data_IF_378038276573
#
_entry.id   IF_378038276573
#
_cell.length_a   1.000
_cell.length_b   1.000
_cell.length_c   1.000
_cell.angle_alpha   90.00
_cell.angle_beta   90.00
_cell.angle_gamma   90.00
#
_symmetry.space_group_name_H-M   'P 1'
#
loop_
_entity.id
_entity.type
_entity.pdbx_description
1 polymer ?
#
# COMPACT_ATOMS: atom_id res chain seq x y z
N UNK A 1 -5.03 -12.73 -4.26
CA UNK A 1 -5.97 -11.78 -3.48
C UNK A 1 -6.91 -11.59 -2.12
N UNK A 2 -5.90 -12.13 -1.48
CA UNK A 2 -6.39 -12.29 -0.11
C UNK A 2 -5.26 -11.70 1.04
N UNK A 3 -4.51 -11.76 0.97
CA UNK A 3 -3.20 -11.21 2.02
C UNK A 3 -3.64 -9.55 2.65
N UNK A 4 -4.67 -8.48 1.60
CA UNK A 4 -4.42 -7.05 1.43
C UNK A 4 -5.92 -7.09 1.75
N UNK A 5 -6.43 -7.84 0.61
CA UNK A 5 -7.98 -7.40 0.06
C UNK A 5 -9.08 -8.03 1.75
N UNK A 6 -8.60 -8.69 2.59
CA UNK A 6 -9.35 -9.44 3.68
C UNK A 6 -9.61 -8.19 4.94
N UNK A 7 -8.47 -7.25 4.66
CA UNK A 7 -8.97 -6.16 5.86
C UNK A 7 -9.24 -5.34 5.41
N UNK A 8 -9.17 -5.18 3.68
CA UNK A 8 -9.00 -3.40 2.89
C UNK A 8 -10.26 -3.66 2.24
N UNK A 9 -11.22 -3.73 2.81
CA UNK A 9 -12.66 -4.02 1.91
C UNK A 9 -13.98 -3.46 2.89
N UNK A 10 -14.59 -2.66 2.27
CA UNK A 10 -15.98 -2.11 2.64
C UNK A 10 -16.57 -2.62 3.93
N UNK A 11 -17.12 -1.68 5.33
CA UNK A 11 -17.18 -2.77 6.60
C UNK A 11 -16.33 -3.81 7.28
N UNK A 12 -15.07 -3.73 6.79
CA UNK A 12 -13.53 -4.65 7.26
C UNK A 12 -13.24 -3.60 8.25
N UNK A 13 -12.04 -4.05 9.39
CA UNK A 13 -11.09 -3.72 9.70
C UNK A 13 -10.35 -1.97 9.53
N UNK A 14 -10.22 -2.69 8.11
CA UNK A 14 -8.97 -1.49 7.42
C UNK A 14 -10.09 -0.09 6.44
N UNK A 15 -11.19 -0.46 6.83
CA UNK A 15 -12.32 0.27 6.17
C UNK A 15 -12.02 1.74 6.26
N UNK A 16 -11.30 2.10 6.87
CA UNK A 16 -11.85 4.08 7.29
C UNK A 16 -10.44 4.66 6.32
N UNK A 17 -9.61 3.34 5.60
CA UNK A 17 -8.27 3.93 4.71
C UNK A 17 -8.80 3.53 3.22
N UNK A 18 -8.31 4.34 2.50
CA UNK A 18 -9.32 4.26 0.96
C UNK A 18 -8.62 3.38 0.19
N UNK A 19 -8.01 2.54 0.38
CA UNK A 19 -7.57 1.48 -0.29
C UNK A 19 -8.19 0.00 -0.61
N UNK A 20 -8.86 -0.38 -1.52
CA UNK A 20 -9.98 -1.29 -2.00
C UNK A 20 -8.75 -2.50 -2.77
N UNK A 21 -8.45 -4.03 -2.01
CA UNK A 21 -7.10 -4.24 -2.66
C UNK A 21 -7.38 -5.70 -3.33
N UNK A 22 -9.17 -6.13 -3.26
CA UNK A 22 -9.75 -7.29 -4.48
C UNK A 22 -9.68 -6.74 -5.45
N UNK A 23 -9.98 -7.95 -6.28
CA UNK A 23 -9.72 -7.61 -7.87
C UNK A 23 -10.97 -6.67 -8.29
N UNK A 24 -11.84 -7.41 -7.57
CA UNK A 24 -13.56 -6.58 -8.38
C UNK A 24 -13.64 -5.16 -7.51
N UNK A 25 -12.71 -4.69 -6.59
CA UNK A 25 -12.95 -3.19 -6.27
C UNK A 25 -11.70 -2.63 -6.43
N UNK A 26 -10.36 -3.28 -6.85
CA UNK A 26 -9.26 -2.51 -7.39
C UNK A 26 -9.13 -1.71 -8.29
N UNK A 27 -9.88 -2.54 -9.84
CA UNK A 27 -9.67 -2.10 -11.19
C UNK A 27 -11.21 -1.58 -12.05
N UNK A 28 -12.05 -0.24 -10.98
CA UNK A 28 -12.90 0.11 -11.61
C UNK A 28 -12.35 1.50 -12.74
N UNK A 29 -12.92 1.75 -13.17
CA UNK A 29 -12.10 2.88 -14.11
C UNK A 29 -12.66 3.96 -13.78
N UNK A 30 -13.32 4.63 -12.47
CA UNK A 30 -13.43 5.84 -12.12
C UNK A 30 -12.60 5.74 -10.69
N UNK A 31 -12.24 4.59 -9.81
CA UNK A 31 -11.41 5.07 -8.81
C UNK A 31 -10.16 4.05 -8.76
N UNK A 32 -10.04 2.97 -9.38
CA UNK A 32 -9.33 2.10 -9.56
C UNK A 32 -7.67 2.41 -9.10
N UNK A 33 -7.45 3.79 -9.46
CA UNK A 33 -5.88 4.27 -9.39
C UNK A 33 -6.17 4.47 -7.58
N UNK A 34 -7.12 5.31 -7.22
CA UNK A 34 -7.20 5.69 -5.65
C UNK A 34 -7.59 4.36 -5.06
N UNK A 35 -8.09 3.47 -4.85
CA UNK A 35 -8.27 2.16 -4.57
C UNK A 35 -7.03 1.57 -4.37
N UNK A 36 -5.81 1.34 -5.20
CA UNK A 36 -4.49 0.70 -5.21
C UNK A 36 -3.98 1.64 -4.62
N UNK A 37 -4.23 2.92 -3.89
CA UNK A 37 -3.38 3.93 -3.45
C UNK A 37 -2.55 4.71 -4.15
N UNK A 38 -2.37 5.04 -4.87
CA UNK A 38 -1.62 5.75 -6.04
C UNK A 38 -2.28 7.14 -6.07
N UNK A 39 -0.82 7.54 -5.19
CA UNK A 39 -1.23 8.89 -5.53
C UNK A 39 -2.12 9.86 -4.35
N UNK A 40 -2.38 8.93 -3.59
CA UNK A 40 -3.49 9.07 -2.24
C UNK A 40 -2.50 9.39 -0.91
N UNK A 41 -2.57 10.37 -0.31
CA UNK A 41 -1.92 10.61 1.04
C UNK A 41 -2.45 9.93 1.94
N UNK A 42 -1.12 9.42 2.53
CA UNK A 42 -1.38 8.65 3.82
C UNK A 42 -2.14 9.08 5.12
N UNK A 43 -2.44 8.87 5.65
CA UNK A 43 -3.52 9.19 7.12
C UNK A 43 -2.47 8.69 8.06
N UNK A 44 -1.75 7.90 7.97
CA UNK A 44 -0.49 7.11 8.47
C UNK A 44 1.06 8.07 8.65
N UNK A 45 0.97 8.64 9.58
CA UNK A 45 2.30 9.71 9.88
C UNK A 45 3.12 9.93 11.11
N UNK A 46 2.21 9.16 11.72
CA UNK A 46 2.88 9.08 13.09
C UNK A 46 4.21 8.04 13.34
N UNK A 47 5.22 8.42 13.65
CA UNK A 47 7.04 7.78 13.63
C UNK A 47 7.15 7.27 12.23
N UNK A 48 6.58 7.85 11.25
CA UNK A 48 7.05 7.94 10.00
C UNK A 48 7.84 8.65 9.09
N UNK A 49 8.83 8.28 8.56
CA UNK A 49 9.98 9.64 7.48
C UNK A 49 8.54 10.36 6.86
N UNK A 50 8.98 11.95 7.18
CA UNK A 50 8.11 12.84 6.19
C UNK A 50 7.95 12.67 5.48
N UNK A 51 9.38 11.69 4.47
CA UNK A 51 9.21 11.55 3.05
C UNK A 51 7.70 10.88 2.40
N UNK A 52 7.53 10.18 3.32
CA UNK A 52 6.39 8.58 3.25
C UNK A 52 5.21 9.48 3.08
N UNK A 53 4.93 10.30 2.81
CA UNK A 53 3.70 11.34 2.44
C UNK A 53 2.70 11.02 2.00
N UNK A 54 2.73 9.52 1.11
CA UNK A 54 1.86 8.96 0.07
C UNK A 54 1.90 7.62 0.13
N UNK A 55 0.25 7.14 0.28
CA UNK A 55 -0.06 5.35 0.21
C UNK A 55 1.25 4.69 -0.70
N UNK A 56 1.18 5.11 -2.17
CA UNK A 56 1.60 4.85 -3.17
C UNK A 56 2.27 6.24 -4.29
N UNK A 57 3.69 6.85 -4.03
CA UNK A 57 4.33 7.44 -5.30
C UNK A 57 4.65 7.09 -6.24
N UNK A 58 4.29 7.24 -7.26
CA UNK A 58 4.85 6.52 -8.86
C UNK A 58 6.28 6.97 -9.02
N UNK A 59 6.93 5.73 -9.76
CA UNK A 59 8.28 6.12 -9.81
C UNK A 59 9.20 6.26 -9.21
N UNK A 60 8.89 6.53 -7.51
CA UNK A 60 9.65 6.53 -6.75
C UNK A 60 9.31 5.94 -5.18
N UNK A 61 9.41 4.31 -5.30
CA UNK A 61 9.96 3.48 -4.19
C UNK A 61 9.53 3.86 -3.04
N UNK A 62 10.96 4.72 -2.22
CA UNK A 62 11.44 4.86 -1.35
C UNK A 62 10.68 6.05 -0.95
N UNK A 63 9.67 6.48 -1.03
CA UNK A 63 8.43 7.66 -1.06
C UNK A 63 7.34 6.90 -0.85
N UNK A 64 6.74 5.80 -1.11
CA UNK A 64 5.90 5.06 -1.02
C UNK A 64 5.34 4.29 0.11
N UNK A 65 4.57 4.60 0.98
CA UNK A 65 4.35 3.91 2.60
C UNK A 65 4.41 2.46 2.20
N UNK A 66 3.19 2.63 1.26
CA UNK A 66 3.00 0.54 1.21
C UNK A 66 4.28 -0.06 0.79
N UNK A 67 5.16 0.23 0.35
CA UNK A 67 6.26 -0.40 -0.12
C UNK A 67 7.39 -0.55 1.16
N UNK A 68 7.45 0.74 2.20
CA UNK A 68 8.35 0.77 2.96
C UNK A 68 7.67 -0.05 4.41
N UNK A 69 6.02 -0.52 4.58
CA UNK A 69 5.15 -0.97 5.47
C UNK A 69 5.57 -2.67 5.42
N UNK A 70 5.69 -3.15 3.76
CA UNK A 70 6.10 -4.23 3.07
C UNK A 70 7.63 -4.86 3.19
N UNK A 71 8.19 -4.11 3.33
CA UNK A 71 9.56 -3.99 2.94
C UNK A 71 10.42 -4.21 4.89
N UNK A 72 9.55 -3.99 5.52
CA UNK A 72 10.04 -4.22 7.31
C UNK A 72 9.55 -5.33 8.18
N UNK A 73 10.28 -6.15 9.04
CA UNK A 73 10.04 -6.51 10.02
C UNK A 73 9.77 -5.94 11.37
N UNK A 74 9.38 -4.90 11.32
CA UNK A 74 9.38 -4.06 12.71
C UNK A 74 7.88 -3.84 12.85
N UNK A 75 7.14 -4.48 14.00
CA UNK A 75 5.68 -4.45 14.55
C UNK A 75 4.84 -3.22 14.08
N UNK A 76 6.07 -2.00 14.56
CA UNK A 76 5.07 -1.01 14.47
C UNK A 76 4.97 -0.38 13.01
N UNK A 77 5.00 -0.96 12.13
CA UNK A 77 5.10 -0.44 10.75
C UNK A 77 4.68 -1.54 9.85
N UNK A 78 5.11 -2.65 9.99
CA UNK A 78 4.56 -3.84 9.20
C UNK A 78 3.51 -3.87 9.25
N UNK A 79 3.33 -4.15 7.37
CA UNK A 79 2.16 -4.91 6.88
C UNK A 79 1.91 -6.47 6.70
N UNK A 80 1.16 -7.62 6.91
CA UNK A 80 0.13 -6.83 8.03
C UNK A 80 0.56 -6.94 9.39
N UNK A 81 -0.14 -6.04 9.81
CA UNK A 81 -0.03 -5.52 11.26
C UNK A 81 0.11 -7.18 12.48
N UNK A 82 -0.03 -8.08 12.17
CA UNK A 82 -0.55 -9.20 12.72
C UNK A 82 0.23 -10.39 11.98
N UNK A 83 0.58 -11.11 12.37
CA UNK A 83 0.76 -12.60 12.08
C UNK A 83 2.10 -12.78 10.82
N UNK A 84 2.44 -11.96 10.21
CA UNK A 84 3.96 -11.76 9.64
C UNK A 84 5.07 -11.31 10.14
N UNK A 85 6.43 -12.80 10.24
CA UNK A 85 7.51 -11.92 11.16
C UNK A 85 8.43 -12.49 9.79
N UNK A 86 8.42 -12.75 8.53
CA UNK A 86 9.34 -12.58 7.49
C UNK A 86 8.78 -11.79 6.27
N UNK A 87 10.16 -11.01 5.60
CA UNK A 87 9.35 -10.30 4.36
C UNK A 87 9.10 -11.45 3.56
N UNK A 88 8.22 -11.34 2.56
CA UNK A 88 7.76 -11.80 1.51
C UNK A 88 9.14 -11.33 0.16
N UNK A 89 10.19 -11.67 0.41
CA UNK A 89 11.26 -10.87 -1.17
C UNK A 89 10.85 -10.41 -2.71
N UNK A 90 10.04 -12.07 -2.93
CA UNK A 90 9.39 -11.82 -4.22
C UNK A 90 8.50 -10.72 -4.56
N UNK A 91 7.56 -10.84 -3.64
CA UNK A 91 6.30 -9.95 -3.48
C UNK A 91 6.95 -8.33 -3.34
N UNK A 92 7.67 -8.08 -2.69
CA UNK A 92 8.54 -6.76 -2.46
C UNK A 92 9.42 -6.10 -3.44
N UNK A 93 9.94 -7.32 -4.20
CA UNK A 93 10.32 -7.02 -5.70
C UNK A 93 9.17 -6.27 -6.31
N UNK A 94 8.14 -7.30 -7.06
CA UNK A 94 7.66 -7.25 -7.94
C UNK A 94 6.61 -6.14 -7.55
N UNK A 95 6.66 -5.72 -6.17
CA UNK A 95 5.74 -4.16 -6.07
C UNK A 95 6.53 -3.29 -6.63
N UNK A 96 7.98 -3.09 -6.15
CA UNK A 96 9.20 -2.60 -6.44
C UNK A 96 8.87 -2.00 -7.75
N UNK A 97 8.87 -3.08 -8.75
CA UNK A 97 8.89 -3.18 -10.44
C UNK A 97 7.33 -2.30 -10.63
N UNK A 98 6.60 -2.84 -10.05
CA UNK A 98 5.40 -2.14 -10.38
C UNK A 98 4.93 -0.66 -10.08
N UNK A 99 5.83 -0.06 -9.26
CA UNK A 99 5.75 1.37 -8.52
C UNK A 99 6.42 1.98 -9.94
N UNK A 100 7.65 1.07 -10.10
CA UNK A 100 8.47 1.85 -11.05
C UNK A 100 8.03 2.17 -12.51
N UNK A 101 6.90 1.72 -13.02
CA UNK A 101 6.48 1.73 -13.83
C UNK A 101 5.52 2.69 -13.94
N UNK A 102 4.76 3.16 -13.22
CA UNK A 102 3.36 3.82 -12.92
C UNK A 102 4.10 5.21 -13.23
N UNK A 103 3.17 6.16 -14.24
CA UNK A 103 3.20 7.74 -14.14
C UNK A 103 3.08 8.68 -13.16
N UNK A 104 3.73 9.72 -13.04
CA UNK A 104 3.58 10.92 -12.32
C UNK A 104 1.91 10.95 -11.74
N UNK A 105 1.85 11.64 -10.37
CA UNK A 105 0.33 12.07 -10.16
C UNK A 105 0.10 13.34 -11.05
N UNK A 106 -0.92 13.63 -11.60
CA UNK A 106 -0.74 15.12 -12.71
C UNK A 106 -1.95 15.85 -11.66
#
# INVERSE_FOLDING_TARGET
DINCAHCHQDNRHCDYRPMRFSFTESGDIQNGRANLGICVDTQDMQDFPPALSKIISPGNVNRSMLYYRLNTTNENFRMPLHGRTVIHTEGVNLLQQWINTLQPCQ
#
